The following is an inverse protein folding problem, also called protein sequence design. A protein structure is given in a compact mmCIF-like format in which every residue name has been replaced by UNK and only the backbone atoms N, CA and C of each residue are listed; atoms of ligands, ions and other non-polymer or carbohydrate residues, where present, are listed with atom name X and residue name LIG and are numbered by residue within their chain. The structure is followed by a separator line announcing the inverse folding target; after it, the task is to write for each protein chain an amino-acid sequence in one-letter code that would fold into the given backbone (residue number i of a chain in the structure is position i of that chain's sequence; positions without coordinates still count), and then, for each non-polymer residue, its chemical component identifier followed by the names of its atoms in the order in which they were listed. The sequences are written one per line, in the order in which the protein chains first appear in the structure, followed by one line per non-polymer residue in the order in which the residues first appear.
data_IF_056418283707
#
_entry.id   IF_056418283707
#
_cell.length_a   1.000
_cell.length_b   1.000
_cell.length_c   1.000
_cell.angle_alpha   90.00
_cell.angle_beta   90.00
_cell.angle_gamma   90.00
#
_symmetry.space_group_name_H-M   'P 1'
#
loop_
_entity.id
_entity.type
_entity.pdbx_description
1 polymer ?
#
# COMPACT_ATOMS: atom_id res chain seq x y z
N UNK A 1 1.42 10.17 6.01
CA UNK A 1 2.13 10.47 7.39
C UNK A 1 2.98 11.33 7.39
N UNK A 2 4.40 10.52 6.33
CA UNK A 2 5.42 11.54 6.16
C UNK A 2 6.12 13.01 5.99
N UNK A 3 5.00 13.52 5.06
CA UNK A 3 5.08 14.82 5.18
C UNK A 3 5.00 15.39 6.26
N UNK A 4 6.00 16.36 6.60
CA UNK A 4 6.44 17.76 7.85
C UNK A 4 5.54 18.75 7.06
N UNK A 5 5.04 19.50 8.16
CA UNK A 5 4.78 20.66 7.73
C UNK A 5 3.30 20.84 7.70
N UNK A 6 2.45 19.91 7.07
CA UNK A 6 1.04 19.35 6.26
C UNK A 6 0.48 18.65 7.00
N UNK A 7 -0.96 18.76 7.16
CA UNK A 7 -1.69 18.29 8.30
C UNK A 7 -2.61 17.15 7.04
N UNK A 8 -2.85 16.09 7.20
CA UNK A 8 -3.43 15.08 6.28
C UNK A 8 -5.07 14.82 6.83
N UNK A 9 -5.48 16.76 7.02
CA UNK A 9 -7.17 16.68 6.80
C UNK A 9 -7.68 17.24 5.53
N UNK A 10 -8.63 17.46 5.15
CA UNK A 10 -9.14 17.89 4.17
C UNK A 10 -8.39 19.25 3.55
N UNK A 11 -8.28 19.87 3.67
CA UNK A 11 -7.58 21.08 3.76
C UNK A 11 -5.98 20.84 3.06
N UNK A 12 -5.61 20.34 3.45
CA UNK A 12 -4.03 19.87 3.09
C UNK A 12 -4.17 18.31 2.08
N UNK A 13 -4.91 17.81 2.14
CA UNK A 13 -5.25 16.71 0.92
C UNK A 13 -5.88 17.38 -0.36
N UNK A 14 -6.65 18.34 -0.34
CA UNK A 14 -7.15 19.01 -1.03
C UNK A 14 -6.20 20.03 -1.67
N UNK A 15 -4.92 20.97 -1.03
CA UNK A 15 -4.05 21.03 -1.64
C UNK A 15 -3.00 20.33 -2.16
N UNK A 16 -2.88 19.16 -1.67
CA UNK A 16 -1.92 18.32 -2.46
C UNK A 16 -2.56 17.54 -3.55
N UNK A 17 -3.37 17.86 -3.73
CA UNK A 17 -4.35 17.58 -5.04
C UNK A 17 -4.49 18.59 -6.03
N UNK A 18 -4.55 19.95 -5.43
CA UNK A 18 -4.90 21.33 -5.88
C UNK A 18 -4.05 21.94 -6.94
N UNK A 19 -2.86 22.05 -5.90
CA UNK A 19 -1.37 22.52 -5.78
C UNK A 19 -0.21 21.99 -6.41
N UNK A 20 -0.36 20.32 -5.80
CA UNK A 20 1.02 19.45 -6.44
C UNK A 20 0.70 18.02 -7.22
N UNK A 21 -0.69 18.46 -8.00
CA UNK A 21 -0.66 17.11 -8.46
C UNK A 21 -0.53 16.10 -8.30
N UNK A 22 -0.79 15.71 -7.23
CA UNK A 22 -0.78 14.58 -6.50
C UNK A 22 -2.38 13.92 -6.40
N UNK A 23 -2.61 12.83 -6.89
CA UNK A 23 -3.75 11.53 -7.50
C UNK A 23 -4.11 10.47 -6.21
N UNK A 24 -2.74 10.17 -5.59
CA UNK A 24 -2.75 8.84 -4.87
C UNK A 24 -2.53 8.88 -3.48
N UNK A 25 -3.12 8.92 -2.08
CA UNK A 25 -2.16 9.26 -1.09
C UNK A 25 -2.28 7.14 -0.54
N UNK A 26 -1.08 7.59 0.00
CA UNK A 26 -0.82 5.66 0.73
C UNK A 26 -0.06 6.29 2.33
N UNK A 27 -1.21 5.50 3.19
CA UNK A 27 -1.12 5.71 4.27
C UNK A 27 -1.35 4.42 5.55
N UNK A 28 -0.75 4.64 6.68
CA UNK A 28 -1.24 3.87 7.81
C UNK A 28 -2.18 4.10 8.69
N UNK A 29 -3.25 4.93 8.55
CA UNK A 29 -4.33 5.66 9.13
C UNK A 29 -5.08 5.54 8.42
N UNK A 30 -6.52 4.74 9.03
CA UNK A 30 -7.81 4.54 8.30
C UNK A 30 -8.15 6.14 8.13
N UNK A 31 -8.28 6.93 8.87
CA UNK A 31 -8.90 8.32 8.76
C UNK A 31 -8.23 9.07 7.70
N UNK A 32 -6.99 9.15 7.98
CA UNK A 32 -6.10 9.60 6.29
C UNK A 32 -6.68 9.16 5.16
N UNK A 33 -6.86 7.63 5.34
CA UNK A 33 -7.41 6.75 3.66
C UNK A 33 -9.28 7.41 3.57
N UNK A 34 -9.66 7.34 4.60
CA UNK A 34 -11.28 7.87 4.72
C UNK A 34 -11.42 9.46 4.12
N UNK A 35 -10.27 9.97 4.41
CA UNK A 35 -10.74 11.64 3.71
C UNK A 35 -10.03 11.88 2.53
N UNK A 36 -8.72 11.44 1.96
CA UNK A 36 -8.49 11.19 0.85
C UNK A 36 -9.37 10.80 0.00
N UNK A 37 -10.35 9.57 0.34
CA UNK A 37 -11.49 9.24 -0.51
C UNK A 37 -12.69 10.47 -1.02
N UNK A 38 -12.83 11.17 0.24
CA UNK A 38 -13.28 12.28 0.16
C UNK A 38 -13.38 12.91 -0.72
N UNK A 39 -12.00 13.53 -0.86
CA UNK A 39 -11.20 14.20 -1.61
C UNK A 39 -11.24 14.09 -2.88
N UNK A 40 -11.34 12.66 -3.23
CA UNK A 40 -11.52 12.29 -4.84
C UNK A 40 -10.22 11.66 -4.72
N UNK A 41 -8.95 11.64 -3.95
CA UNK A 41 -7.69 11.12 -3.97
C UNK A 41 -7.62 9.46 -3.98
N UNK A 42 -6.85 8.65 -5.19
CA UNK A 42 -6.64 7.17 -4.67
C UNK A 42 -6.13 6.88 -3.62
N UNK A 43 -6.26 5.94 -2.96
CA UNK A 43 -6.18 5.75 -1.65
C UNK A 43 -5.87 3.93 -1.77
N UNK A 44 -3.86 3.97 -0.94
CA UNK A 44 -3.51 3.20 -0.68
C UNK A 44 -3.39 2.28 1.06
N UNK A 45 -3.83 1.81 1.44
CA UNK A 45 -3.57 1.34 2.75
C UNK A 45 -2.21 0.79 2.88
N UNK A 46 -1.33 1.27 4.24
CA UNK A 46 -0.29 0.34 3.93
C UNK A 46 -0.36 -0.78 5.55
N UNK A 47 0.24 -1.46 5.38
CA UNK A 47 0.01 -2.64 6.62
C UNK A 47 1.59 -2.88 6.60
N UNK A 48 2.13 -2.66 7.68
CA UNK A 48 3.38 -3.67 8.95
C UNK A 48 3.18 -4.79 9.22
N UNK A 49 3.81 -5.85 8.82
CA UNK A 49 3.89 -7.10 9.11
C UNK A 49 4.52 -7.22 10.50
N UNK A 50 4.48 -6.84 11.42
CA UNK A 50 5.14 -6.84 12.51
C UNK A 50 5.18 -8.48 13.39
N UNK A 51 3.65 -8.60 13.57
CA UNK A 51 3.40 -9.78 13.91
C UNK A 51 1.81 -10.39 13.89
N UNK A 52 1.75 -11.33 14.36
CA UNK A 52 0.15 -12.14 13.97
C UNK A 52 -0.76 -10.73 14.58
N UNK A 53 -0.73 -9.96 15.36
CA UNK A 53 -1.93 -9.21 16.31
C UNK A 53 -1.70 -8.18 15.16
N UNK A 54 -0.59 -7.24 14.87
CA UNK A 54 -0.63 -6.53 13.22
C UNK A 54 -1.66 -6.71 12.57
N UNK A 55 -1.41 -8.22 11.81
CA UNK A 55 -2.05 -8.49 10.84
C UNK A 55 -3.65 -8.62 11.01
N UNK A 56 -4.53 -8.92 12.37
CA UNK A 56 -5.25 -8.75 12.55
C UNK A 56 -5.75 -8.13 12.48
N UNK A 57 -5.47 -6.76 13.90
CA UNK A 57 -5.55 -5.45 13.21
C UNK A 57 -6.20 -4.81 12.20
N UNK A 58 -4.59 -5.26 10.87
CA UNK A 58 -5.16 -4.32 9.40
C UNK A 58 -6.59 -5.08 9.06
N UNK A 59 -6.71 -6.38 9.15
CA UNK A 59 -7.76 -7.12 8.75
C UNK A 59 -8.62 -6.76 8.87
N UNK A 60 -9.05 -6.40 10.47
CA UNK A 60 -10.36 -5.60 11.26
C UNK A 60 -10.92 -4.11 10.38
N UNK A 61 -9.36 -3.41 10.43
CA UNK A 61 -9.33 -2.17 9.99
C UNK A 61 -10.38 -2.09 8.43
N UNK A 62 -9.52 -3.32 7.45
CA UNK A 62 -9.57 -3.33 6.31
C UNK A 62 -11.28 -4.03 5.71
N UNK A 63 -12.13 -4.55 6.77
CA UNK A 63 -12.95 -5.17 6.91
C UNK A 63 -14.45 -3.63 6.84
N UNK A 64 -13.52 -2.49 7.11
CA UNK A 64 -14.51 -1.41 7.96
C UNK A 64 -14.01 -0.41 6.86
N UNK A 65 -13.25 -0.21 5.69
CA UNK A 65 -12.60 1.18 4.63
C UNK A 65 -12.49 0.16 3.72
N UNK A 66 -12.96 1.58 2.26
CA UNK A 66 -12.98 1.44 1.08
C UNK A 66 -11.39 1.68 0.95
N UNK A 67 -10.36 0.92 0.16
CA UNK A 67 -9.73 1.45 -0.78
C UNK A 67 -9.44 0.87 -1.59
N UNK A 68 -8.42 1.44 -2.43
CA UNK A 68 -8.12 1.40 -4.44
C UNK A 68 -7.20 0.02 -4.03
N UNK A 69 -5.85 0.08 -3.21
CA UNK A 69 -4.94 -0.75 -3.03
C UNK A 69 -4.41 -0.72 -1.50
N UNK A 70 -4.03 -1.97 -1.20
CA UNK A 70 -3.14 -2.31 0.38
C UNK A 70 -1.67 -2.74 -0.05
N UNK A 71 -1.17 -2.31 0.58
CA UNK A 71 0.66 -2.34 0.52
C UNK A 71 0.93 -3.02 1.70
N UNK A 72 1.59 -4.29 1.24
CA UNK A 72 2.30 -5.10 2.63
C UNK A 72 3.69 -5.12 2.73
N UNK A 73 4.20 -5.01 3.71
CA UNK A 73 5.81 -4.53 4.20
C UNK A 73 5.92 -5.35 5.97
N UNK A 74 7.04 -6.10 5.49
CA UNK A 74 7.98 -6.06 4.28
C UNK A 74 8.10 -7.09 3.54
N UNK A 75 8.76 -6.66 2.09
CA UNK A 75 7.58 -7.70 1.13
C UNK A 75 8.22 -9.25 1.14
N UNK A 76 9.61 -9.57 1.85
CA UNK A 76 9.69 -10.73 2.18
C UNK A 76 8.97 -11.88 3.13
N UNK A 77 8.31 -10.67 3.76
CA UNK A 77 7.09 -11.79 4.60
C UNK A 77 6.11 -11.70 4.31
N UNK A 78 5.46 -10.62 3.38
CA UNK A 78 4.35 -10.23 2.72
C UNK A 78 3.59 -11.31 2.10
N UNK A 79 4.39 -13.21 1.36
CA UNK A 79 3.65 -13.85 0.86
C UNK A 79 3.34 -14.93 2.03
N UNK A 80 3.55 -14.85 3.56
CA UNK A 80 2.82 -15.72 4.50
C UNK A 80 1.35 -14.89 4.65
N UNK A 81 1.40 -13.68 4.09
CA UNK A 81 0.19 -12.98 4.59
C UNK A 81 -1.18 -12.72 3.62
N UNK A 82 -0.89 -13.26 2.35
CA UNK A 82 -1.87 -12.86 1.26
C UNK A 82 -3.18 -13.64 1.28
N UNK A 83 -3.10 -14.68 2.03
CA UNK A 83 -4.29 -15.18 1.55
C UNK A 83 -5.26 -15.14 2.90
N UNK A 84 -4.89 -14.15 3.59
CA UNK A 84 -5.64 -13.74 5.14
C UNK A 84 -6.10 -12.38 4.61
N UNK A 85 -5.00 -11.67 3.97
CA UNK A 85 -5.40 -10.37 3.08
C UNK A 85 -6.64 -10.17 2.20
N UNK A 86 -6.43 -11.26 1.41
CA UNK A 86 -6.85 -11.44 0.32
C UNK A 86 -8.41 -11.43 0.85
N UNK A 87 -8.44 -12.18 2.15
CA UNK A 87 -10.21 -12.70 2.57
C UNK A 87 -11.02 -11.36 3.13
N UNK A 88 -10.17 -10.08 3.49
CA UNK A 88 -10.70 -8.90 4.24
C UNK A 88 -11.29 -8.54 3.18
N UNK A 89 -11.11 -8.59 1.99
CA UNK A 89 -11.64 -7.65 0.67
C UNK A 89 -10.66 -8.63 -0.66
N UNK A 90 -11.39 -9.42 -1.48
CA UNK A 90 -10.79 -10.32 -2.40
C UNK A 90 -10.57 -9.46 -3.87
N UNK A 91 -11.52 -8.48 -4.65
CA UNK A 91 -11.33 -7.60 -5.50
C UNK A 91 -10.10 -6.09 -5.34
N UNK A 92 -9.58 -6.19 -4.11
CA UNK A 92 -8.59 -5.18 -3.88
C UNK A 92 -7.58 -5.16 -4.45
N UNK A 93 -6.58 -4.23 -4.97
CA UNK A 93 -5.04 -4.47 -5.73
C UNK A 93 -4.25 -4.93 -4.41
N UNK A 94 -3.25 -5.68 -4.58
CA UNK A 94 -2.36 -6.31 -3.35
C UNK A 94 -1.09 -5.49 -3.99
N UNK A 95 -0.49 -4.61 -3.00
CA UNK A 95 1.53 -4.19 -3.55
C UNK A 95 1.95 -4.80 -2.28
N UNK A 96 3.34 -5.35 -2.35
CA UNK A 96 4.46 -5.78 -1.64
C UNK A 96 5.27 -4.96 -1.72
N UNK A 97 5.74 -4.15 -0.52
CA UNK A 97 6.97 -2.97 -0.07
C UNK A 97 7.87 -3.33 0.61
N UNK A 98 8.89 -2.92 0.52
CA UNK A 98 10.01 -3.19 1.63
C UNK A 98 11.11 -4.15 1.25
N UNK A 99 12.03 -3.91 1.61
CA UNK A 99 13.35 -4.59 1.59
C UNK A 99 13.70 -5.49 -0.06
N UNK A 100 12.53 -4.90 -0.91
CA UNK A 100 12.61 -5.77 -2.41
C UNK A 100 13.95 -5.21 -3.13
N UNK A 101 15.27 -6.26 -3.08
CA UNK A 101 16.58 -6.22 -3.75
C UNK A 101 16.70 -7.12 -5.30
N UNK A 102 15.93 -8.17 -5.10
CA UNK A 102 16.02 -8.84 -6.09
C UNK A 102 15.08 -9.12 -7.08
N UNK A 103 15.17 -9.91 -8.30
CA UNK A 103 14.00 -9.69 -9.05
C UNK A 103 13.77 -11.44 -8.85
N UNK A 104 14.03 -12.53 -8.31
CA UNK A 104 13.85 -13.75 -7.59
C UNK A 104 12.59 -13.33 -6.60
N UNK A 105 12.76 -12.18 -6.04
CA UNK A 105 11.86 -12.09 -4.73
C UNK A 105 10.54 -11.47 -5.10
N UNK A 106 10.98 -10.46 -6.54
CA UNK A 106 9.47 -9.87 -7.27
C UNK A 106 8.70 -10.93 -7.82
N UNK A 107 9.26 -11.86 -8.47
CA UNK A 107 8.88 -13.16 -9.46
C UNK A 107 8.11 -13.99 -8.21
N UNK A 108 8.58 -14.50 -7.29
CA UNK A 108 8.10 -14.97 -5.87
C UNK A 108 7.01 -14.14 -5.67
N UNK A 109 6.48 -13.03 -5.34
CA UNK A 109 5.57 -12.03 -4.97
C UNK A 109 5.13 -12.11 -6.08
N UNK A 110 4.42 -12.08 -7.27
CA UNK A 110 3.36 -11.97 -8.27
C UNK A 110 3.34 -13.50 -8.18
N UNK A 111 3.85 -14.36 -8.37
CA UNK A 111 3.79 -16.27 -8.30
C UNK A 111 2.71 -16.43 -6.96
N UNK A 112 3.05 -15.65 -6.07
CA UNK A 112 2.22 -15.85 -4.55
C UNK A 112 0.60 -15.20 -4.88
N UNK A 113 0.45 -13.97 -5.88
CA UNK A 113 -1.17 -13.58 -6.17
C UNK A 113 -0.91 -12.00 -5.82
N UNK A 114 -0.03 -11.57 -5.55
CA UNK A 114 0.82 -10.07 -5.87
C UNK A 114 0.06 -8.93 -7.21
N UNK A 115 -0.64 -8.11 -7.05
CA UNK A 115 -0.73 -7.35 -8.54
C UNK A 115 0.56 -6.29 -9.08
N UNK A 116 1.35 -6.28 -7.62
CA UNK A 116 2.24 -5.13 -8.07
C UNK A 116 3.83 -5.21 -6.86
N UNK A 117 4.93 -4.55 -6.88
CA UNK A 117 5.62 -4.70 -6.10
C UNK A 117 6.55 -2.67 -6.36
N UNK A 118 6.10 -2.12 -4.75
CA UNK A 118 7.09 -0.85 -4.52
C UNK A 118 8.50 -1.21 -4.13
N UNK A 119 9.62 -0.79 -4.73
CA UNK A 119 10.88 -0.72 -4.05
C UNK A 119 11.59 0.61 -4.66
N UNK A 120 12.26 1.01 -3.47
CA UNK A 120 13.69 2.16 -4.12
C UNK A 120 14.31 1.35 -4.35
N UNK A 121 14.65 0.33 -4.74
CA UNK A 121 15.95 -0.29 -5.56
C UNK A 121 16.29 0.01 -7.25
N UNK A 122 17.03 1.16 -6.86
CA UNK A 122 16.76 1.82 -8.79
C UNK A 122 17.26 0.53 -9.95
N UNK A 123 18.13 -0.60 -9.48
CA UNK A 123 18.24 -1.50 -10.09
C UNK A 123 17.28 -2.55 -10.61
N UNK A 124 16.56 -2.79 -10.06
CA UNK A 124 14.75 -3.77 -10.78
C UNK A 124 14.24 -2.98 -10.95
N UNK A 125 14.50 -0.97 -11.43
CA UNK A 125 13.27 -0.72 -12.30
C UNK A 125 13.78 -0.73 -13.76
N UNK A 126 15.29 -1.26 -14.27
CA UNK A 126 16.23 -0.65 -15.24
C UNK A 126 15.97 -2.44 -15.68
N UNK A 127 15.64 -3.44 -15.36
CA UNK A 127 15.27 -4.50 -15.62
C UNK A 127 14.10 -5.62 -15.97
N UNK A 128 13.16 -4.56 -15.86
CA UNK A 128 11.86 -5.13 -15.22
C UNK A 128 10.94 -4.38 -17.11
N UNK A 129 11.39 -3.04 -17.66
CA UNK A 129 10.70 -2.43 -18.57
C UNK A 129 10.59 -3.52 -19.60
N UNK A 130 10.79 -5.10 -19.97
CA UNK A 130 11.04 -5.39 -21.40
C UNK A 130 10.19 -7.07 -20.62
N UNK A 131 8.95 -7.15 -20.91
CA UNK A 131 7.79 -7.77 -20.53
C UNK A 131 6.67 -7.60 -21.21
#
# INVERSE_FOLDING_TARGET
DMLSGLHPNSAGLGFLKGHCGVDTIVSTNARVVETARRSHLRTIFRVFLLDSIALRTANRTLSNIQVDAIEVLPGPMAKAAISQIRASGPNRTLLAGGFIRTSGLVDDLFDAGFDGVTTSYLPLWQGHVAR
#
